data_IF_471249751999
#
_entry.id   IF_471249751999
#
_cell.length_a   1.000
_cell.length_b   1.000
_cell.length_c   1.000
_cell.angle_alpha   90.00
_cell.angle_beta   90.00
_cell.angle_gamma   90.00
#
_symmetry.space_group_name_H-M   'P 1'
#
loop_
_entity.id
_entity.type
_entity.pdbx_description
1 polymer ?
#
# COMPACT_ATOMS: atom_id res chain seq x y z
N UNK A 1 39.40 3.84 -5.92
CA UNK A 1 38.84 4.16 -7.08
C UNK A 1 38.43 3.11 -7.83
N UNK A 2 37.15 3.31 -8.12
CA UNK A 2 36.19 2.13 -8.47
C UNK A 2 35.52 2.57 -10.20
N UNK A 3 35.94 2.07 -10.74
CA UNK A 3 35.62 2.01 -12.10
C UNK A 3 34.15 1.71 -12.43
N UNK A 4 33.21 2.38 -12.69
CA UNK A 4 32.01 2.32 -13.23
C UNK A 4 31.92 1.73 -13.80
N UNK A 5 32.07 -0.16 -13.65
CA UNK A 5 31.03 -1.09 -14.40
C UNK A 5 29.94 -0.45 -15.32
N UNK A 6 29.87 -0.18 -16.41
CA UNK A 6 28.50 -0.18 -17.02
C UNK A 6 28.10 -1.26 -17.34
N UNK A 7 27.21 -1.79 -16.21
CA UNK A 7 26.16 -2.87 -16.86
C UNK A 7 25.60 -3.18 -18.40
N UNK A 8 25.96 -2.77 -18.79
CA UNK A 8 25.52 -2.58 -20.78
C UNK A 8 26.95 -3.09 -21.16
N UNK A 9 28.13 -3.12 -20.81
CA UNK A 9 28.96 -3.48 -21.57
C UNK A 9 29.06 -5.63 -20.98
N UNK A 10 28.45 -5.55 -20.11
CA UNK A 10 27.99 -6.70 -19.29
C UNK A 10 26.92 -7.25 -20.31
N UNK A 11 26.09 -6.80 -20.95
CA UNK A 11 24.92 -7.53 -21.15
C UNK A 11 25.61 -7.48 -22.76
N UNK A 12 26.66 -6.85 -23.28
CA UNK A 12 26.69 -6.90 -24.82
C UNK A 12 27.97 -7.95 -24.82
N UNK A 13 29.14 -8.23 -23.68
CA UNK A 13 30.09 -9.05 -23.56
C UNK A 13 29.21 -10.64 -23.44
N UNK A 14 28.18 -11.32 -22.55
CA UNK A 14 26.77 -12.20 -22.82
C UNK A 14 26.58 -11.87 -23.88
N UNK A 15 26.19 -11.56 -24.79
CA UNK A 15 25.96 -11.32 -26.60
C UNK A 15 26.38 -11.71 -26.94
N UNK A 16 27.79 -11.44 -27.13
CA UNK A 16 28.78 -11.91 -27.94
C UNK A 16 29.05 -12.92 -27.98
N UNK A 17 29.08 -13.43 -26.35
CA UNK A 17 29.26 -15.18 -25.94
C UNK A 17 28.29 -16.13 -26.88
N UNK A 18 26.87 -15.28 -26.78
CA UNK A 18 25.97 -16.08 -27.34
C UNK A 18 25.73 -16.66 -28.73
N UNK A 19 26.34 -15.41 -29.64
CA UNK A 19 26.64 -15.42 -31.10
C UNK A 19 27.88 -16.15 -31.25
N UNK A 20 28.76 -16.12 -31.18
CA UNK A 20 30.41 -16.61 -31.14
C UNK A 20 30.41 -18.10 -30.06
N UNK A 21 30.20 -19.21 -30.33
CA UNK A 21 30.22 -20.09 -29.40
C UNK A 21 31.71 -20.53 -29.26
N UNK A 22 32.90 -20.19 -30.11
CA UNK A 22 34.33 -20.15 -30.10
C UNK A 22 35.25 -19.27 -28.85
N UNK A 23 34.28 -18.16 -28.72
CA UNK A 23 34.84 -17.06 -28.26
C UNK A 23 35.05 -17.25 -26.37
N UNK A 24 36.38 -17.37 -26.02
CA UNK A 24 36.41 -17.90 -24.47
C UNK A 24 35.68 -16.40 -23.78
N UNK A 25 35.22 -17.00 -22.67
CA UNK A 25 34.97 -15.92 -21.34
C UNK A 25 35.96 -15.07 -21.23
N UNK A 26 37.58 -15.45 -21.43
CA UNK A 26 38.61 -14.51 -20.95
C UNK A 26 38.67 -13.44 -22.51
N UNK A 27 38.52 -13.88 -23.47
CA UNK A 27 38.58 -13.38 -24.62
C UNK A 27 37.49 -11.86 -24.68
N UNK A 28 36.07 -12.29 -24.30
CA UNK A 28 35.23 -11.55 -24.30
C UNK A 28 35.16 -10.64 -22.98
N UNK A 29 35.66 -10.87 -21.60
CA UNK A 29 36.15 -10.05 -20.81
C UNK A 29 36.86 -8.95 -21.26
N UNK A 30 38.08 -9.28 -21.82
CA UNK A 30 39.52 -8.68 -22.57
C UNK A 30 38.65 -7.35 -23.61
N UNK A 31 37.82 -8.03 -24.05
CA UNK A 31 36.93 -7.29 -25.60
C UNK A 31 36.11 -6.21 -25.07
N UNK A 32 35.40 -6.42 -23.64
CA UNK A 32 34.60 -5.38 -23.42
C UNK A 32 35.05 -4.73 -21.86
N UNK A 33 35.73 -4.59 -21.84
CA UNK A 33 37.12 -4.00 -20.45
C UNK A 33 35.69 -4.91 -19.17
N UNK A 34 35.40 -5.78 -19.21
CA UNK A 34 34.78 -6.58 -17.65
C UNK A 34 35.72 -7.02 -17.09
N UNK A 35 35.54 -7.11 -15.64
CA UNK A 35 36.27 -8.39 -14.84
C UNK A 35 35.67 -9.54 -15.11
N UNK A 36 36.74 -10.56 -15.48
CA UNK A 36 36.53 -11.80 -15.79
C UNK A 36 35.50 -12.42 -14.40
N UNK A 37 36.09 -12.21 -13.71
CA UNK A 37 35.06 -13.13 -12.61
C UNK A 37 33.72 -12.60 -12.57
N UNK A 38 33.80 -11.22 -12.76
CA UNK A 38 32.26 -11.19 -13.00
C UNK A 38 31.10 -11.27 -14.04
N UNK A 39 31.90 -11.50 -15.05
CA UNK A 39 31.68 -12.51 -16.47
C UNK A 39 31.04 -13.76 -16.09
N UNK A 40 31.79 -14.31 -15.57
CA UNK A 40 31.85 -15.86 -14.95
C UNK A 40 30.55 -16.43 -13.79
N UNK A 41 30.69 -15.22 -13.06
CA UNK A 41 29.63 -15.52 -12.09
C UNK A 41 28.57 -15.14 -12.67
N UNK A 42 28.11 -14.09 -13.44
CA UNK A 42 26.79 -13.89 -14.69
C UNK A 42 26.59 -14.95 -15.35
N UNK A 43 27.35 -16.13 -16.16
CA UNK A 43 27.01 -17.24 -16.92
C UNK A 43 26.86 -18.03 -16.22
N UNK A 44 27.05 -18.24 -14.70
CA UNK A 44 26.81 -19.29 -14.03
C UNK A 44 25.66 -18.87 -13.55
N UNK A 45 24.98 -17.74 -13.80
CA UNK A 45 23.37 -17.79 -12.90
C UNK A 45 23.46 -16.77 -11.69
N UNK A 46 24.57 -16.16 -11.55
CA UNK A 46 24.66 -14.54 -10.20
C UNK A 46 24.62 -13.56 -10.96
N UNK A 47 23.17 -13.24 -10.22
CA UNK A 47 22.86 -11.78 -10.96
C UNK A 47 23.36 -11.05 -10.20
N UNK A 48 23.69 -9.31 -10.46
CA UNK A 48 23.96 -8.97 -9.15
C UNK A 48 23.07 -8.45 -7.97
N UNK A 49 23.41 -7.99 -6.91
CA UNK A 49 23.20 -7.86 -5.76
C UNK A 49 21.74 -6.45 -6.14
N UNK A 50 21.80 -5.69 -7.35
CA UNK A 50 21.46 -4.47 -7.42
C UNK A 50 20.37 -4.70 -8.60
N UNK A 51 20.45 -6.18 -8.99
CA UNK A 51 19.19 -6.56 -10.01
C UNK A 51 18.61 -8.16 -9.29
N UNK A 52 18.94 -7.95 -7.95
CA UNK A 52 18.28 -9.24 -7.54
C UNK A 52 17.05 -9.07 -6.73
N UNK A 53 15.65 -9.69 -6.38
CA UNK A 53 14.61 -9.76 -6.33
C UNK A 53 15.33 -9.45 -4.21
N UNK A 54 14.71 -8.41 -3.07
CA UNK A 54 15.24 -8.66 -2.16
C UNK A 54 14.44 -9.43 -1.33
N UNK A 55 15.16 -10.48 -0.59
CA UNK A 55 14.93 -11.48 0.23
C UNK A 55 13.29 -11.12 1.02
N UNK A 56 13.16 -9.94 0.70
CA UNK A 56 12.27 -9.44 1.90
C UNK A 56 10.87 -9.36 1.12
N UNK A 57 10.84 -10.13 -0.19
CA UNK A 57 9.97 -10.23 -1.00
C UNK A 57 9.46 -11.45 -1.09
N UNK A 58 8.54 -12.04 -0.49
CA UNK A 58 7.61 -13.34 -0.35
C UNK A 58 6.91 -13.79 -1.02
N UNK A 59 6.25 -12.64 -1.68
CA UNK A 59 5.20 -13.32 -2.63
C UNK A 59 5.91 -12.55 -4.28
N UNK A 60 5.26 -13.18 -5.03
CA UNK A 60 5.83 -12.79 -6.45
C UNK A 60 5.25 -11.56 -6.78
N UNK A 61 5.69 -10.74 -8.33
CA UNK A 61 5.43 -9.73 -8.70
C UNK A 61 3.92 -9.40 -8.50
N UNK A 62 3.26 -10.45 -9.27
CA UNK A 62 1.53 -10.81 -9.79
C UNK A 62 0.96 -11.03 -8.47
N UNK A 63 1.46 -11.31 -7.08
CA UNK A 63 0.70 -11.83 -6.11
C UNK A 63 0.43 -10.06 -5.54
N UNK A 64 1.58 -9.79 -5.58
CA UNK A 64 1.46 -8.51 -4.81
C UNK A 64 0.54 -7.43 -5.79
N UNK A 65 0.93 -7.55 -6.24
CA UNK A 65 0.12 -6.67 -7.59
C UNK A 65 -1.85 -7.13 -7.22
N UNK A 66 -2.08 -8.07 -7.39
CA UNK A 66 -3.08 -8.64 -6.90
C UNK A 66 -3.84 -8.40 -5.01
N UNK A 67 -2.62 -8.35 -4.16
CA UNK A 67 -3.05 -7.53 -3.05
C UNK A 67 -2.95 -6.31 -3.14
N UNK A 68 -2.36 -5.32 -3.81
CA UNK A 68 -2.71 -3.88 -4.02
C UNK A 68 -3.50 -3.80 -4.64
N UNK A 69 -4.56 -4.45 -5.51
CA UNK A 69 -5.70 -4.28 -6.16
C UNK A 69 -7.07 -4.69 -5.62
N UNK A 70 -6.66 -5.54 -4.50
CA UNK A 70 -7.35 -6.10 -3.79
C UNK A 70 -7.98 -4.87 -2.43
N UNK A 71 -6.97 -3.92 -1.56
CA UNK A 71 -6.87 -3.44 -0.98
C UNK A 71 -7.23 -1.96 -1.49
N UNK A 72 -7.22 -1.62 -2.67
CA UNK A 72 -8.07 -0.29 -3.31
C UNK A 72 -9.39 -0.66 -3.45
N UNK A 73 -9.71 -2.05 -4.14
CA UNK A 73 -11.09 -2.13 -4.38
C UNK A 73 -11.80 -2.27 -2.73
N UNK A 74 -11.03 -2.55 -2.07
CA UNK A 74 -11.96 -2.58 -0.52
C UNK A 74 -11.92 -0.96 0.60
N UNK A 75 -11.14 -0.53 -0.38
CA UNK A 75 -10.87 1.24 0.26
C UNK A 75 -12.03 1.88 -0.71
N UNK A 76 -12.22 1.57 -1.58
CA UNK A 76 -13.24 1.93 -2.59
C UNK A 76 -14.58 2.02 -2.44
N UNK A 77 -14.87 0.87 -1.14
CA UNK A 77 -16.18 0.57 -0.45
C UNK A 77 -15.92 0.66 0.77
N UNK A 78 -15.07 1.77 1.19
CA UNK A 78 -15.20 2.46 2.39
C UNK A 78 -15.32 1.12 2.76
N UNK A 79 -14.20 0.23 3.11
CA UNK A 79 -13.76 -0.90 4.33
C UNK A 79 -13.01 -1.36 3.93
N UNK A 80 -11.24 -0.04 4.50
CA UNK A 80 -10.10 -0.10 4.50
C UNK A 80 -9.82 -1.62 5.45
N UNK A 81 -9.04 -2.39 4.35
CA UNK A 81 -8.33 -3.47 5.98
C UNK A 81 -7.79 -3.05 6.31
N UNK A 82 -7.40 -3.75 7.73
CA UNK A 82 -6.23 -3.79 8.90
C UNK A 82 -5.23 -4.49 8.16
N UNK A 83 -4.37 -3.50 8.65
CA UNK A 83 -2.57 -3.69 9.00
C UNK A 83 -2.38 -6.13 8.98
N UNK A 84 -3.19 -6.39 10.03
CA UNK A 84 -3.39 -7.41 10.36
C UNK A 84 -3.82 -8.15 9.11
N UNK A 85 -4.67 -7.55 8.87
CA UNK A 85 -6.11 -8.72 8.09
C UNK A 85 -4.87 -8.94 6.26
N UNK A 86 -4.33 -7.56 6.24
CA UNK A 86 -2.93 -8.00 4.67
C UNK A 86 -2.67 -8.69 4.88
N UNK A 87 -1.66 -8.90 6.00
CA UNK A 87 -0.87 -9.98 6.40
C UNK A 87 -1.60 -11.29 6.42
N UNK A 88 -2.23 -11.59 7.00
CA UNK A 88 -3.40 -12.81 6.96
C UNK A 88 -4.27 -13.52 5.35
N UNK A 89 -4.04 -12.00 4.58
CA UNK A 89 -4.19 -12.55 3.65
C UNK A 89 -2.91 -13.21 2.73
N UNK A 90 -2.04 -12.64 3.11
CA UNK A 90 -0.50 -12.97 1.85
C UNK A 90 -0.26 -14.49 2.88
N UNK A 91 -0.72 -14.44 4.47
CA UNK A 91 -0.11 -15.84 4.66
C UNK A 91 -1.09 -16.66 4.15
N UNK A 92 -2.15 -16.24 3.55
CA UNK A 92 -3.70 -17.55 2.69
C UNK A 92 -3.03 -17.56 1.98
N UNK A 93 -2.67 -16.86 0.58
CA UNK A 93 -1.87 -17.22 -0.54
C UNK A 93 -0.77 -18.43 -0.16
N UNK A 94 0.57 -17.66 0.51
CA UNK A 94 1.56 -18.80 0.63
C UNK A 94 1.45 -20.47 1.51
N UNK A 95 0.11 -20.30 2.27
CA UNK A 95 -0.61 -21.65 2.47
C UNK A 95 -0.94 -22.21 1.41
N UNK A 96 -1.71 -21.59 0.49
CA UNK A 96 -2.18 -22.50 -0.40
C UNK A 96 -0.93 -23.21 -1.91
N UNK A 97 -0.27 -22.48 -1.63
CA UNK A 97 1.30 -22.41 -2.19
C UNK A 97 2.19 -23.41 -1.58
N UNK A 98 2.12 -23.38 -0.30
CA UNK A 98 2.57 -24.70 0.59
C UNK A 98 4.25 -23.79 0.87
N UNK A 99 4.06 -22.45 0.99
CA UNK A 99 4.97 -21.57 1.58
C UNK A 99 4.96 -20.95 2.98
N UNK A 100 6.52 -21.20 3.40
CA UNK A 100 6.63 -21.06 4.88
C UNK A 100 6.07 -19.27 5.57
N UNK A 101 5.50 -19.25 5.92
CA UNK A 101 4.52 -17.68 6.99
C UNK A 101 5.26 -16.58 6.09
N UNK A 102 5.10 -15.34 6.52
CA UNK A 102 5.68 -14.44 5.93
C UNK A 102 5.75 -13.82 8.06
N UNK A 103 6.87 -13.02 7.92
CA UNK A 103 7.81 -12.39 9.08
C UNK A 103 6.32 -11.41 9.38
N UNK A 104 6.61 -11.29 10.76
CA UNK A 104 5.79 -10.03 11.10
C UNK A 104 5.62 -8.37 10.96
N UNK A 105 6.88 -8.22 10.47
CA UNK A 105 7.09 -7.27 9.95
C UNK A 105 7.11 -7.03 8.06
N UNK A 106 6.40 -7.96 7.92
CA UNK A 106 5.93 -7.81 5.87
C UNK A 106 5.28 -7.15 5.76
N UNK A 107 3.92 -6.80 6.77
CA UNK A 107 2.87 -5.75 6.11
C UNK A 107 3.48 -4.04 5.99
N UNK A 108 3.83 -4.06 6.90
CA UNK A 108 4.66 -2.92 7.29
C UNK A 108 5.55 -2.53 6.53
N UNK A 109 6.09 -3.30 6.22
CA UNK A 109 7.66 -3.05 5.02
C UNK A 109 6.81 -3.30 3.73
N UNK A 110 6.10 -3.97 3.29
CA UNK A 110 5.10 -3.93 1.97
C UNK A 110 4.49 -2.77 1.54
N UNK A 111 3.48 -2.39 2.53
CA UNK A 111 2.97 -0.77 2.30
C UNK A 111 4.21 0.04 1.89
N UNK A 112 5.11 0.23 2.98
CA UNK A 112 6.35 1.46 3.09
C UNK A 112 6.85 0.84 1.08
N UNK A 113 6.85 -0.21 0.56
CA UNK A 113 7.02 -0.31 -0.60
C UNK A 113 6.39 0.18 -2.21
N UNK A 114 4.75 0.32 -1.77
CA UNK A 114 3.46 0.49 -2.68
C UNK A 114 3.27 1.94 -2.87
N UNK A 115 3.40 2.95 -3.30
CA UNK A 115 3.46 4.46 -3.75
C UNK A 115 1.89 4.44 -3.65
N UNK A 116 0.86 3.67 -4.05
CA UNK A 116 -0.43 3.42 -4.04
C UNK A 116 -1.07 3.60 -2.93
N UNK A 117 -0.50 2.99 -1.47
CA UNK A 117 -0.39 2.60 -0.18
C UNK A 117 -0.52 3.70 0.23
N UNK A 118 -1.40 4.02 1.59
CA UNK A 118 -0.71 4.48 2.39
C UNK A 118 -1.39 4.43 3.85
N UNK A 119 -0.69 4.33 4.79
CA UNK A 119 -1.16 3.74 6.56
C UNK A 119 -2.31 5.10 6.64
N UNK A 120 -3.32 5.11 7.11
CA UNK A 120 -4.63 5.62 7.88
C UNK A 120 -4.69 5.62 9.22
N UNK A 121 -4.46 6.36 10.24
CA UNK A 121 -4.60 5.82 11.56
C UNK A 121 -6.78 6.32 11.77
N UNK A 122 -7.14 5.43 12.51
CA UNK A 122 -8.35 5.09 13.05
C UNK A 122 -8.72 5.34 14.41
N UNK A 123 -9.46 6.52 14.23
CA UNK A 123 -9.64 7.08 15.80
C UNK A 123 -10.88 6.04 16.49
N UNK A 124 -11.48 6.09 17.72
CA UNK A 124 -12.70 5.74 18.22
C UNK A 124 -13.08 6.64 18.30
N UNK A 125 -14.61 6.68 18.02
CA UNK A 125 -15.44 7.67 18.23
C UNK A 125 -15.59 7.95 19.85
N UNK A 126 -15.82 9.02 20.80
CA UNK A 126 -15.73 9.05 21.68
C UNK A 126 -16.87 9.02 22.43
N UNK A 127 -17.25 7.68 23.05
CA UNK A 127 -18.52 7.05 23.46
C UNK A 127 -18.77 8.22 24.54
N UNK A 128 -18.12 9.02 25.25
CA UNK A 128 -19.40 9.81 26.34
C UNK A 128 -19.63 10.85 25.31
N UNK A 129 -19.21 11.36 24.20
CA UNK A 129 -20.02 12.22 23.30
C UNK A 129 -21.99 11.33 22.51
N UNK A 130 -21.05 10.00 22.31
CA UNK A 130 -22.44 9.20 22.17
C UNK A 130 -23.27 9.15 23.03
N UNK A 131 -23.46 8.61 24.55
CA UNK A 131 -23.72 8.71 25.54
C UNK A 131 -24.59 9.85 25.88
N UNK A 132 -23.88 10.74 26.05
CA UNK A 132 -24.22 12.41 25.93
C UNK A 132 -25.06 12.66 25.16
N UNK A 133 -25.39 12.20 23.80
CA UNK A 133 -26.00 12.97 22.60
C UNK A 133 -27.55 12.43 22.88
N UNK A 134 -28.46 13.48 23.36
CA UNK A 134 -29.48 13.50 23.82
C UNK A 134 -30.37 13.26 22.64
N UNK A 135 -30.98 12.86 21.64
CA UNK A 135 -32.18 12.88 20.56
C UNK A 135 -32.54 13.79 20.61
N UNK A 136 -34.13 14.02 21.77
CA UNK A 136 -34.28 15.26 22.04
C UNK A 136 -33.83 16.43 22.14
N UNK A 137 -32.79 16.75 22.15
CA UNK A 137 -31.67 18.04 22.58
C UNK A 137 -31.57 18.28 21.18
N UNK A 138 -30.80 17.40 20.40
CA UNK A 138 -30.59 17.34 18.95
C UNK A 138 -31.22 17.95 17.96
N UNK A 139 -32.79 17.43 18.40
CA UNK A 139 -33.56 17.39 17.74
C UNK A 139 -34.25 18.78 17.80
N UNK A 140 -34.33 19.29 18.96
CA UNK A 140 -34.73 20.71 19.30
C UNK A 140 -33.85 22.24 18.60
N UNK A 141 -32.21 21.36 18.73
CA UNK A 141 -31.68 22.53 18.42
C UNK A 141 -31.08 22.53 16.40
N UNK A 142 -31.83 21.24 16.01
CA UNK A 142 -32.21 21.31 14.36
C UNK A 142 -33.38 22.02 14.12
N UNK A 143 -34.21 21.80 15.12
CA UNK A 143 -35.59 23.45 14.86
C UNK A 143 -34.70 24.47 15.30
N UNK A 144 -34.43 24.91 15.79
CA UNK A 144 -33.98 26.13 16.26
C UNK A 144 -33.17 26.74 15.19
N UNK A 145 -32.62 25.84 14.56
CA UNK A 145 -31.38 26.25 13.35
C UNK A 145 -32.36 26.08 11.89
N UNK A 146 -33.22 25.93 11.63
CA UNK A 146 -34.24 25.63 10.82
C UNK A 146 -34.95 27.07 10.85
N UNK A 147 -35.29 27.42 12.20
CA UNK A 147 -36.19 28.78 12.31
C UNK A 147 -35.39 30.35 12.05
N UNK A 148 -34.19 29.93 12.25
CA UNK A 148 -33.22 30.84 12.50
C UNK A 148 -33.19 30.75 10.75
N UNK A 149 -32.64 29.92 9.95
CA UNK A 149 -32.72 30.03 8.71
C UNK A 149 -33.52 30.90 8.00
N UNK A 150 -34.57 30.07 8.38
CA UNK A 150 -36.28 30.61 7.80
C UNK A 150 -36.45 32.73 8.02
N UNK A 151 -36.02 32.84 9.07
CA UNK A 151 -36.14 33.98 10.11
C UNK A 151 -35.47 35.09 8.98
N UNK A 152 -34.05 34.88 8.63
CA UNK A 152 -33.11 35.67 8.32
C UNK A 152 -33.02 35.16 6.72
N UNK A 153 -33.74 34.02 5.97
CA UNK A 153 -33.90 33.93 4.87
C UNK A 153 -32.79 33.50 4.22
N UNK A 154 -31.30 32.65 5.38
CA UNK A 154 -30.30 32.64 4.96
C UNK A 154 -30.17 31.62 3.49
N UNK A 155 -29.55 31.47 2.51
CA UNK A 155 -29.64 30.45 1.30
C UNK A 155 -28.79 29.22 1.99
N UNK A 156 -28.81 28.34 0.99
CA UNK A 156 -27.98 26.83 1.41
C UNK A 156 -26.92 27.01 1.55
N UNK A 157 -26.54 28.28 -0.03
CA UNK A 157 -25.65 28.43 -0.35
C UNK A 157 -24.16 29.39 0.16
N UNK A 158 -25.40 29.85 1.55
CA UNK A 158 -24.50 30.72 3.10
C UNK A 158 -24.17 30.14 3.87
N UNK A 159 -24.58 28.72 3.78
CA UNK A 159 -24.36 27.00 5.03
C UNK A 159 -23.30 26.95 4.81
N UNK A 160 -22.14 26.99 5.33
CA UNK A 160 -21.02 26.33 5.69
C UNK A 160 -20.44 25.59 6.60
N UNK A 161 -20.43 23.68 6.56
CA UNK A 161 -19.45 23.03 7.21
C UNK A 161 -18.50 23.38 7.86
N UNK A 162 -18.20 23.23 8.69
CA UNK A 162 -17.26 23.30 9.98
C UNK A 162 -16.81 21.73 10.21
N UNK A 163 -16.52 21.06 9.46
CA UNK A 163 -16.21 19.86 10.07
C UNK A 163 -14.41 19.52 9.87
N UNK A 164 -13.76 19.63 10.77
CA UNK A 164 -12.46 18.90 10.88
C UNK A 164 -12.74 17.94 11.76
N UNK A 165 -13.20 16.70 11.71
CA UNK A 165 -13.01 15.42 12.33
C UNK A 165 -13.94 14.33 11.91
N UNK A 166 -12.83 13.26 11.18
CA UNK A 166 -13.31 12.06 10.49
C UNK A 166 -13.24 11.32 11.72
N UNK A 167 -14.52 10.84 12.34
CA UNK A 167 -14.31 10.06 13.36
C UNK A 167 -15.49 8.69 12.60
N UNK A 168 -14.94 7.56 12.96
CA UNK A 168 -15.94 6.69 12.60
C UNK A 168 -17.00 5.84 13.47
N UNK A 169 -18.01 5.89 13.39
CA UNK A 169 -19.24 5.09 14.43
C UNK A 169 -18.81 3.52 14.26
N UNK A 170 -18.87 2.74 15.33
CA UNK A 170 -19.05 1.54 15.32
C UNK A 170 -17.44 0.94 15.58
N UNK A 171 -16.14 1.35 15.42
CA UNK A 171 -15.21 0.60 15.70
C UNK A 171 -14.37 1.20 17.33
N UNK A 172 -14.63 -0.07 17.36
CA UNK A 172 -14.88 -0.64 18.64
C UNK A 172 -12.77 -0.39 19.53
N UNK A 173 -12.22 0.10 17.98
CA UNK A 173 -10.42 0.06 18.55
C UNK A 173 -9.93 1.19 18.22
N UNK A 174 -8.96 1.82 18.17
CA UNK A 174 -8.02 2.73 17.32
C UNK A 174 -6.94 1.79 16.68
N UNK A 175 -6.86 2.17 15.65
CA UNK A 175 -5.71 0.95 14.80
C UNK A 175 -5.50 1.69 12.91
N UNK A 176 -4.39 1.11 12.69
CA UNK A 176 -3.91 1.51 11.51
C UNK A 176 -5.21 0.63 10.32
N UNK A 177 -5.00 1.42 9.28
CA UNK A 177 -6.18 0.59 8.32
C UNK A 177 -5.59 1.06 7.03
N UNK A 178 -5.06 0.32 6.08
CA UNK A 178 -4.34 0.67 4.59
C UNK A 178 -5.55 1.37 3.42
N UNK A 179 -4.71 2.52 3.00
CA UNK A 179 -5.88 3.27 2.29
C UNK A 179 -5.28 3.15 0.58
N UNK A 180 -5.91 3.97 -0.29
CA UNK A 180 -5.05 4.63 -1.53
C UNK A 180 -4.50 5.39 -0.79
N UNK A 181 -3.58 6.07 -1.37
CA UNK A 181 -2.42 7.15 -1.14
C UNK A 181 -2.81 8.43 -1.61
N UNK A 182 -3.86 8.58 -2.59
CA UNK A 182 -4.28 9.71 -3.25
C UNK A 182 -5.77 9.92 -2.41
N UNK A 183 -6.02 9.69 -1.47
CA UNK A 183 -7.13 10.15 -0.99
C UNK A 183 -7.20 10.79 0.11
N UNK A 184 -7.97 12.30 -0.45
CA UNK A 184 -7.34 13.42 0.33
C UNK A 184 -7.78 13.33 2.06
N UNK A 185 -8.91 12.68 2.10
CA UNK A 185 -9.38 12.28 3.89
C UNK A 185 -9.16 11.22 4.07
N UNK A 186 -8.85 11.44 5.64
CA UNK A 186 -8.55 10.12 6.55
C UNK A 186 -9.95 8.93 5.99
N UNK A 187 -9.44 7.66 6.05
CA UNK A 187 -10.18 6.75 5.80
C UNK A 187 -11.78 7.51 6.52
N UNK A 188 -12.83 6.88 5.80
CA UNK A 188 -14.44 6.98 6.04
C UNK A 188 -14.64 5.63 5.92
N UNK A 189 -14.90 4.40 7.33
CA UNK A 189 -15.42 3.49 7.08
C UNK A 189 -16.73 3.64 6.84
N UNK A 190 -17.54 3.13 5.99
CA UNK A 190 -19.05 3.32 5.34
C UNK A 190 -19.74 2.17 6.63
N UNK A 191 -20.84 2.78 7.60
CA UNK A 191 -21.42 2.23 8.07
C UNK A 191 -22.31 1.10 7.19
N UNK A 192 -22.13 0.04 7.63
CA UNK A 192 -23.39 -1.19 7.16
C UNK A 192 -24.96 -0.61 8.19
N UNK A 193 -25.42 0.70 7.46
CA UNK A 193 -26.78 1.61 7.89
C UNK A 193 -27.84 0.13 7.66
N UNK A 194 -28.79 -0.03 8.17
CA UNK A 194 -29.62 -1.10 7.86
C UNK A 194 -30.38 0.29 7.62
N UNK A 195 -30.37 -0.39 5.80
CA UNK A 195 -31.64 0.42 5.17
C UNK A 195 -32.61 -0.63 4.97
N UNK A 196 -33.41 -0.41 5.89
CA UNK A 196 -34.71 -0.90 5.56
C UNK A 196 -35.97 0.18 5.74
#
# INVERSE_FOLDING_TARGET
METPYKEAQLILAIQAMKNDPNLSTWAAAAAYGVPHSTLSAHLTGRTSCRNSLPNSRKLTQLEEEAVVEYILDMDSRSYPPWLVDVAAIANLLLAAQRKPPIGVNWASSFIKRQPALKTCQLYRYDYKRALYEDPDAINIWFCLMRNIVAKYSITDADIYNFDETGFIMGVISTGKVITNSERHSNAKLVQPGNRQ
#
